data_IF_264150793742
#
_entry.id   IF_264150793742
#
_cell.length_a   1.000
_cell.length_b   1.000
_cell.length_c   1.000
_cell.angle_alpha   90.00
_cell.angle_beta   90.00
_cell.angle_gamma   90.00
#
_symmetry.space_group_name_H-M   'P 1'
#
loop_
_entity.id
_entity.type
_entity.pdbx_description
1 polymer ?
#
# COMPACT_ATOMS: atom_id res chain seq x y z
N UNK A 1 -7.67 31.14 -7.46
CA UNK A 1 -8.27 29.24 -7.73
C UNK A 1 -7.14 28.67 -7.34
N UNK A 2 -7.36 27.80 -6.05
CA UNK A 2 -6.88 26.67 -5.28
C UNK A 2 -6.92 25.25 -5.39
N UNK A 3 -6.54 24.93 -6.62
CA UNK A 3 -6.08 23.40 -7.38
C UNK A 3 -5.95 22.61 -5.80
N UNK A 4 -7.21 22.17 -5.09
CA UNK A 4 -7.06 21.02 -4.39
C UNK A 4 -6.05 20.06 -4.97
N UNK A 5 -5.03 19.75 -4.79
CA UNK A 5 -3.93 18.76 -5.06
C UNK A 5 -4.56 17.72 -4.28
N UNK A 6 -5.09 16.65 -5.18
CA UNK A 6 -5.67 15.45 -4.52
C UNK A 6 -4.63 14.69 -3.19
N UNK A 7 -5.08 14.60 -2.35
CA UNK A 7 -4.28 15.18 -1.27
C UNK A 7 -3.54 13.90 -1.08
N UNK A 8 -2.71 13.71 -1.03
CA UNK A 8 -2.29 11.92 -0.78
C UNK A 8 -2.62 11.52 0.71
N UNK A 9 -3.20 10.22 0.63
CA UNK A 9 -4.16 10.00 1.75
C UNK A 9 -3.27 9.80 2.93
N UNK A 10 -3.77 10.40 4.14
CA UNK A 10 -2.62 10.43 5.58
C UNK A 10 -2.04 9.04 5.65
N UNK A 11 -2.66 7.85 5.10
CA UNK A 11 -2.05 6.95 5.52
C UNK A 11 -0.65 6.46 4.36
N UNK A 12 -0.96 6.79 3.58
CA UNK A 12 -0.38 6.47 2.38
C UNK A 12 0.68 7.91 2.75
N UNK A 13 1.11 9.10 3.28
CA UNK A 13 2.04 9.37 3.66
C UNK A 13 2.93 8.92 4.70
N UNK A 14 2.20 8.61 6.08
CA UNK A 14 2.79 7.37 7.03
C UNK A 14 3.48 6.34 6.67
N UNK A 15 2.82 5.72 5.42
CA UNK A 15 3.27 4.46 4.92
C UNK A 15 4.96 4.83 4.56
N UNK A 16 4.79 6.12 3.86
CA UNK A 16 5.96 6.37 2.83
C UNK A 16 7.16 6.76 3.73
N UNK A 17 6.49 7.60 4.88
CA UNK A 17 7.32 7.91 6.55
C UNK A 17 8.20 6.66 6.67
N UNK A 18 7.41 5.65 7.13
CA UNK A 18 7.67 3.93 7.52
C UNK A 18 8.79 3.03 6.92
N UNK A 19 8.58 3.36 5.60
CA UNK A 19 9.14 3.06 4.56
C UNK A 19 10.53 3.42 4.49
N UNK A 20 10.96 4.96 4.96
CA UNK A 20 11.47 5.84 4.74
C UNK A 20 12.57 5.50 5.77
N UNK A 21 12.12 5.24 7.08
CA UNK A 21 12.76 4.98 8.34
C UNK A 21 13.37 3.43 8.12
N UNK A 22 13.66 2.45 7.14
CA UNK A 22 13.88 1.37 6.80
C UNK A 22 13.28 0.32 7.58
N UNK A 23 11.93 0.57 8.63
CA UNK A 23 11.43 -0.23 9.51
C UNK A 23 10.46 -1.23 8.01
N UNK A 24 10.69 -1.93 7.33
CA UNK A 24 9.80 -3.02 6.59
C UNK A 24 8.69 -3.93 7.31
N UNK A 25 9.12 -4.37 8.57
CA UNK A 25 8.46 -5.45 8.77
C UNK A 25 7.15 -4.38 9.34
N UNK A 26 7.25 -3.29 9.86
CA UNK A 26 6.10 -2.65 10.24
C UNK A 26 4.94 -1.89 9.15
N UNK A 27 6.21 -1.75 8.10
CA UNK A 27 5.20 -1.16 6.76
C UNK A 27 4.16 -2.81 6.27
N UNK A 28 4.90 -3.80 6.49
CA UNK A 28 4.34 -4.76 5.99
C UNK A 28 3.04 -5.56 6.58
N UNK A 29 3.04 -5.41 8.40
CA UNK A 29 1.77 -5.35 9.13
C UNK A 29 0.77 -4.58 9.10
N UNK A 30 1.00 -3.34 8.85
CA UNK A 30 0.30 -2.11 8.12
C UNK A 30 -0.20 -2.36 6.81
N UNK A 31 0.21 -2.88 5.64
CA UNK A 31 -0.12 -2.80 4.74
C UNK A 31 -1.15 -4.42 4.67
N UNK A 32 -1.05 -5.30 5.38
CA UNK A 32 -1.47 -6.42 5.41
C UNK A 32 -3.09 -5.94 6.20
N UNK A 33 -2.94 -4.91 7.13
CA UNK A 33 -3.91 -4.60 8.14
C UNK A 33 -4.89 -3.73 7.43
N UNK A 34 -4.76 -3.11 6.38
CA UNK A 34 -5.23 -2.01 5.26
C UNK A 34 -6.48 -2.24 4.98
N UNK A 35 -7.49 -2.30 5.09
CA UNK A 35 -9.08 -2.50 4.09
C UNK A 35 -9.06 -1.60 2.67
N UNK A 36 -8.13 -0.49 3.00
CA UNK A 36 -8.80 0.64 1.65
C UNK A 36 -7.41 -0.42 0.60
N UNK A 37 -8.54 -0.35 -0.84
CA UNK A 37 -7.67 -0.87 -2.08
C UNK A 37 -7.21 0.54 -2.61
N UNK A 38 -7.36 1.39 -2.10
CA UNK A 38 -7.55 2.70 -3.15
C UNK A 38 -5.99 3.39 -2.17
N UNK A 39 -5.70 3.04 -1.02
CA UNK A 39 -4.49 3.72 -0.61
C UNK A 39 -3.60 2.67 -0.67
N UNK A 40 -3.99 1.49 -0.71
CA UNK A 40 -2.53 0.35 -1.38
C UNK A 40 -2.16 0.77 -2.87
N UNK A 41 -3.42 1.31 -3.79
CA UNK A 41 -3.28 1.56 -5.31
C UNK A 41 -2.28 2.80 -5.24
N UNK A 42 -2.59 3.56 -4.81
CA UNK A 42 -1.79 4.81 -4.38
C UNK A 42 -0.33 4.92 -3.85
N UNK A 43 -0.39 3.51 -2.58
CA UNK A 43 1.52 4.28 -2.22
C UNK A 43 1.62 3.16 -2.99
N UNK A 44 1.40 2.09 -3.61
CA UNK A 44 2.43 1.50 -4.79
C UNK A 44 2.89 2.65 -5.76
N UNK A 45 1.92 3.26 -6.53
CA UNK A 45 2.62 4.38 -7.63
C UNK A 45 3.60 5.25 -7.17
N UNK A 46 3.35 5.53 -5.73
CA UNK A 46 4.22 6.35 -5.44
C UNK A 46 5.49 5.88 -4.93
N UNK A 47 5.59 4.50 -4.60
CA UNK A 47 7.15 3.55 -4.50
C UNK A 47 7.58 3.08 -6.06
N UNK A 48 6.88 3.18 -7.00
CA UNK A 48 7.09 2.40 -8.46
C UNK A 48 7.63 3.81 -9.25
N UNK A 49 7.09 5.24 -8.56
CA UNK A 49 7.91 6.36 -9.09
C UNK A 49 8.90 6.60 -8.38
N UNK A 50 9.04 6.26 -6.95
CA UNK A 50 10.58 6.04 -6.62
C UNK A 50 11.18 5.25 -6.53
N UNK A 51 11.07 4.32 -7.44
CA UNK A 51 11.86 3.35 -7.95
C UNK A 51 12.30 2.23 -6.55
N UNK A 52 11.48 2.56 -5.70
CA UNK A 52 11.72 1.63 -4.37
C UNK A 52 11.47 0.44 -4.23
N UNK A 53 9.77 0.24 -5.52
CA UNK A 53 9.62 -1.42 -5.56
C UNK A 53 10.45 -2.32 -5.50
N UNK A 54 11.43 -1.67 -6.31
CA UNK A 54 13.04 -2.83 -7.02
C UNK A 54 13.59 -3.27 -5.91
N UNK A 55 13.66 -2.17 -4.69
CA UNK A 55 14.54 -2.80 -3.45
C UNK A 55 13.86 -3.19 -2.14
N UNK A 56 12.28 -3.05 -2.58
CA UNK A 56 11.76 -3.18 -1.69
C UNK A 56 10.55 -4.54 -2.01
N UNK A 57 10.87 -5.46 -2.56
CA UNK A 57 10.30 -6.50 -3.02
C UNK A 57 9.07 -7.30 -1.97
N UNK A 58 9.60 -7.55 -0.86
CA UNK A 58 8.31 -7.99 0.10
C UNK A 58 7.46 -6.96 0.52
N UNK A 59 7.42 -5.71 0.22
CA UNK A 59 6.70 -4.39 0.16
C UNK A 59 5.28 -5.32 -0.85
N UNK A 60 5.96 -4.91 -2.13
CA UNK A 60 5.35 -5.28 -3.58
C UNK A 60 4.59 -6.00 -3.20
N UNK A 61 4.86 -7.49 -3.04
CA UNK A 61 4.44 -8.28 -2.90
C UNK A 61 3.20 -8.25 -1.73
N UNK A 62 3.59 -7.43 -0.39
CA UNK A 62 1.98 -7.57 0.06
C UNK A 62 1.43 -7.11 -0.07
N UNK A 63 1.54 -5.76 -0.96
CA UNK A 63 0.56 -5.09 -1.70
C UNK A 63 -0.27 -5.31 -2.28
N UNK A 64 0.06 -6.42 -3.51
CA UNK A 64 -0.40 -7.27 -4.73
C UNK A 64 -1.45 -8.29 -3.78
N UNK A 65 -0.86 -9.06 -2.67
CA UNK A 65 -1.83 -9.49 -2.12
C UNK A 65 -2.94 -9.32 -1.28
N UNK A 66 -2.64 -7.92 -0.54
CA UNK A 66 -3.85 -7.55 0.00
C UNK A 66 -4.59 -6.72 -0.83
N UNK A 67 -4.25 -6.45 -2.03
CA UNK A 67 -5.06 -6.15 -3.29
C UNK A 67 -5.81 -6.92 -3.70
N UNK A 68 -5.48 -8.41 -3.74
CA UNK A 68 -6.39 -9.49 -4.39
C UNK A 68 -7.14 -9.32 -3.42
N UNK A 69 -6.78 -10.06 -2.10
CA UNK A 69 -7.73 -10.50 -0.72
C UNK A 69 -8.95 -9.47 -0.61
N UNK A 70 -8.53 -8.29 -1.21
CA UNK A 70 -9.71 -7.13 -0.91
C UNK A 70 -10.35 -6.82 -2.41
N UNK A 71 -10.34 -7.36 -3.19
CA UNK A 71 -10.82 -7.52 -4.58
C UNK A 71 -11.62 -8.61 -5.11
N UNK A 72 -11.04 -9.83 -3.98
CA UNK A 72 -11.85 -11.35 -3.88
C UNK A 72 -13.03 -11.16 -3.43
N UNK A 73 -14.16 -11.07 -3.76
CA UNK A 73 -15.69 -11.09 -2.96
C UNK A 73 -15.46 -12.12 -1.77
N UNK A 74 -15.87 -12.12 -0.93
CA UNK A 74 -15.96 -12.99 0.27
C UNK A 74 -16.57 -14.47 0.25
N UNK A 75 -16.37 -15.05 -1.14
CA UNK A 75 -17.53 -16.00 -1.52
C UNK A 75 -16.95 -17.09 -2.45
N UNK A 76 -15.46 -17.64 -2.10
CA UNK A 76 -14.95 -19.22 -2.75
C UNK A 76 -13.57 -19.25 -1.43
N UNK A 77 -14.41 -19.44 0.02
CA UNK A 77 -14.02 -20.47 1.43
C UNK A 77 -15.10 -20.84 1.99
N UNK A 78 -16.04 -21.52 1.28
CA UNK A 78 -16.48 -22.75 1.45
C UNK A 78 -15.49 -23.76 2.11
N UNK A 79 -15.41 -24.25 3.12
CA UNK A 79 -14.62 -25.72 3.74
C UNK A 79 -15.58 -26.76 3.08
#
# INVERSE_FOLDING_TARGET
>A
MNQKRPATSEWVTKMLAVLKTGNTPAALAQIKATTSSKDLQQLRAMLEKAQLLKQLKPVDIAIADQLQALASPRLSRSP
#
